data_IF_596754320550
#
_entry.id   IF_596754320550
#
_cell.length_a   1.000
_cell.length_b   1.000
_cell.length_c   1.000
_cell.angle_alpha   90.00
_cell.angle_beta   90.00
_cell.angle_gamma   90.00
#
_symmetry.space_group_name_H-M   'P 1'
#
loop_
_entity.id
_entity.type
_entity.pdbx_description
1 polymer ?
#
# COMPACT_ATOMS: atom_id res chain seq x y z
N UNK A 1 4.93 0.63 -31.70
CA UNK A 1 5.53 1.28 -30.68
C UNK A 1 4.66 0.52 -29.38
N UNK A 2 5.11 -0.42 -28.76
CA UNK A 2 4.08 -0.99 -27.76
C UNK A 2 5.20 -1.22 -26.74
N UNK A 3 5.41 -0.26 -26.21
CA UNK A 3 6.46 -0.19 -24.56
C UNK A 3 5.08 -0.99 -23.86
N UNK A 4 5.42 -2.04 -24.26
CA UNK A 4 5.05 -3.04 -22.73
C UNK A 4 6.05 -2.72 -21.43
N UNK A 5 5.95 -1.47 -21.12
CA UNK A 5 6.82 -0.72 -19.51
C UNK A 5 6.17 -1.87 -18.63
N UNK A 6 7.43 -2.68 -18.90
CA UNK A 6 7.30 -4.20 -17.68
C UNK A 6 7.16 -3.62 -16.05
N UNK A 7 6.31 -3.28 -15.81
CA UNK A 7 5.80 -2.88 -14.40
C UNK A 7 6.24 -4.31 -13.92
N UNK A 8 7.53 -4.04 -13.74
CA UNK A 8 8.00 -5.45 -12.54
C UNK A 8 6.54 -5.19 -11.65
N UNK A 9 6.30 -6.24 -11.03
CA UNK A 9 5.21 -5.95 -10.10
C UNK A 9 6.26 -5.49 -8.75
N UNK A 10 6.20 -4.82 -8.01
CA UNK A 10 6.90 -4.75 -7.20
C UNK A 10 7.15 -5.77 -6.25
N UNK A 11 8.17 -6.29 -5.70
CA UNK A 11 7.91 -7.73 -4.86
C UNK A 11 7.10 -6.92 -3.30
N UNK A 12 5.91 -6.95 -2.90
CA UNK A 12 5.53 -6.92 -1.75
C UNK A 12 5.91 -7.34 -0.82
N UNK A 13 7.12 -6.85 0.10
CA UNK A 13 7.51 -6.88 1.39
C UNK A 13 6.67 -7.95 2.10
N UNK A 14 7.49 -9.27 2.44
CA UNK A 14 6.62 -10.15 3.83
C UNK A 14 7.14 -9.67 4.98
N UNK A 15 5.92 -9.60 5.85
CA UNK A 15 6.65 -9.23 6.99
C UNK A 15 7.45 -10.94 7.82
N UNK A 16 8.73 -10.36 8.21
CA UNK A 16 9.22 -12.15 8.86
C UNK A 16 9.25 -12.01 10.42
N UNK A 17 8.52 -11.26 10.68
CA UNK A 17 8.76 -10.96 12.62
C UNK A 17 9.98 -9.49 12.76
N UNK A 18 10.74 -9.15 11.57
CA UNK A 18 11.74 -7.91 12.53
C UNK A 18 10.65 -6.65 11.84
N UNK A 19 10.57 -5.60 12.15
CA UNK A 19 9.58 -4.58 11.63
C UNK A 19 10.31 -3.55 10.95
N UNK A 20 11.71 -3.15 11.29
CA UNK A 20 12.44 -2.16 10.35
C UNK A 20 12.71 -2.57 9.12
N UNK A 21 12.71 -3.69 8.61
CA UNK A 21 12.96 -4.10 7.25
C UNK A 21 12.24 -3.74 6.09
N UNK A 22 10.91 -4.68 6.52
CA UNK A 22 9.50 -4.42 5.72
C UNK A 22 8.87 -3.00 6.11
N UNK A 23 8.61 -2.32 6.95
CA UNK A 23 8.31 -1.26 7.12
C UNK A 23 9.40 0.24 6.24
N UNK A 24 10.43 0.02 5.84
CA UNK A 24 11.01 1.20 4.95
C UNK A 24 10.85 0.65 3.77
N UNK A 25 10.50 -0.70 3.26
CA UNK A 25 10.22 -1.02 1.65
C UNK A 25 9.09 -0.85 1.49
N UNK A 26 7.95 -0.75 2.76
CA UNK A 26 6.79 -1.01 2.56
C UNK A 26 5.89 0.48 2.20
N UNK A 27 6.88 1.25 2.78
CA UNK A 27 6.86 2.91 2.53
C UNK A 27 7.37 2.95 1.40
N UNK A 28 8.36 2.64 0.94
CA UNK A 28 9.41 3.08 -0.74
C UNK A 28 8.39 2.34 -1.44
N UNK A 29 7.30 1.61 -1.21
CA UNK A 29 6.33 0.82 -2.44
C UNK A 29 4.83 1.65 -2.41
N UNK A 30 4.63 2.57 -1.06
CA UNK A 30 3.26 3.00 -1.05
C UNK A 30 4.12 4.50 -1.76
N UNK A 31 5.15 5.48 -1.61
CA UNK A 31 5.67 6.27 -2.15
C UNK A 31 5.43 6.42 -3.00
N UNK A 32 6.43 5.09 -3.98
CA UNK A 32 6.65 5.28 -5.46
C UNK A 32 5.10 5.23 -6.29
N UNK A 33 4.12 4.72 -5.38
CA UNK A 33 2.81 4.27 -6.22
C UNK A 33 1.84 6.07 -5.34
N UNK A 34 2.38 6.49 -5.10
CA UNK A 34 1.44 8.06 -4.70
C UNK A 34 0.41 7.32 -3.93
N UNK A 35 0.40 6.52 -3.09
CA UNK A 35 -1.13 6.10 -2.01
C UNK A 35 -0.57 6.61 -0.58
N UNK A 36 1.55 6.87 -0.46
CA UNK A 36 1.99 7.19 0.90
C UNK A 36 0.87 8.34 1.59
N UNK A 37 0.69 9.61 0.60
CA UNK A 37 -0.15 10.80 1.23
C UNK A 37 -1.55 10.13 2.16
N UNK A 38 -2.49 9.30 1.42
CA UNK A 38 -3.36 9.08 2.15
C UNK A 38 -3.02 7.94 3.37
N UNK A 39 -1.85 7.63 3.54
CA UNK A 39 -1.62 6.79 5.03
C UNK A 39 -0.99 7.76 5.92
N UNK A 40 -0.64 8.69 5.72
CA UNK A 40 0.18 10.31 6.34
C UNK A 40 -0.60 11.04 6.90
N UNK A 41 -1.63 11.36 5.43
CA UNK A 41 -2.70 12.22 5.73
C UNK A 41 -4.00 11.17 6.47
N UNK A 42 -3.67 11.41 7.88
CA UNK A 42 -5.10 10.63 8.42
C UNK A 42 -6.55 11.86 7.03
N UNK A 43 -7.03 10.70 7.04
CA UNK A 43 -8.28 11.09 6.01
C UNK A 43 -9.11 12.53 6.10
N UNK A 44 -8.60 13.41 5.22
CA UNK A 44 -9.11 14.54 5.09
C UNK A 44 -10.33 14.67 4.10
N UNK A 45 -11.73 14.56 4.29
CA UNK A 45 -12.76 15.25 3.53
C UNK A 45 -12.90 15.85 2.15
N UNK A 46 -12.35 15.43 1.28
CA UNK A 46 -11.83 16.48 -0.14
C UNK A 46 -13.12 16.93 -1.17
N UNK A 47 -12.55 18.20 -1.12
CA UNK A 47 -13.93 19.24 -1.53
C UNK A 47 -14.43 18.84 -2.88
N UNK A 48 -14.26 17.60 -3.64
CA UNK A 48 -15.22 17.14 -4.58
C UNK A 48 -15.41 15.71 -4.25
N UNK A 49 -16.75 15.51 -4.89
CA UNK A 49 -17.16 13.76 -4.78
C UNK A 49 -16.20 12.86 -5.93
N UNK A 50 -15.81 13.38 -7.06
CA UNK A 50 -14.78 12.51 -7.63
C UNK A 50 -13.88 12.38 -7.29
N UNK A 51 -13.06 13.15 -6.47
CA UNK A 51 -11.33 13.33 -5.91
C UNK A 51 -11.88 12.14 -4.65
N UNK A 52 -13.42 12.00 -4.25
CA UNK A 52 -14.00 11.11 -2.96
C UNK A 52 -13.85 9.69 -2.95
N UNK A 53 -14.24 9.20 -4.92
CA UNK A 53 -13.93 8.10 -5.50
C UNK A 53 -12.37 7.45 -5.64
N UNK A 54 -11.63 8.67 -6.14
CA UNK A 54 -9.64 8.68 -6.16
C UNK A 54 -9.28 8.14 -4.70
N UNK A 55 -9.97 8.47 -3.82
CA UNK A 55 -9.18 8.54 -2.89
C UNK A 55 -9.39 7.18 -2.05
N UNK A 56 -10.91 7.03 -2.17
CA UNK A 56 -11.43 5.36 -1.77
C UNK A 56 -10.53 4.25 -2.52
N UNK A 57 -10.42 4.12 -3.85
CA UNK A 57 -9.45 3.73 -4.67
C UNK A 57 -8.02 3.23 -4.46
N UNK A 58 -7.42 4.49 -4.07
CA UNK A 58 -6.33 4.50 -3.37
C UNK A 58 -6.33 3.74 -2.16
N UNK A 59 -7.25 4.06 -1.23
CA UNK A 59 -6.99 3.54 0.42
C UNK A 59 -7.41 2.10 0.40
N UNK A 60 -7.72 1.78 -0.50
CA UNK A 60 -8.09 0.23 -0.88
C UNK A 60 -6.66 -0.83 -1.15
N UNK A 61 -6.76 0.06 -2.47
CA UNK A 61 -5.31 -0.50 -2.71
C UNK A 61 -4.14 -0.39 -1.25
N UNK A 62 -3.70 0.81 -0.84
CA UNK A 62 -2.84 0.85 0.20
C UNK A 62 -3.40 -0.35 1.22
N UNK A 63 -4.23 -0.56 1.58
CA UNK A 63 -4.65 -1.78 2.49
C UNK A 63 -4.04 -3.18 2.06
N UNK A 64 -4.89 -3.43 0.88
CA UNK A 64 -4.70 -4.84 0.14
C UNK A 64 -3.21 -5.03 -0.16
N UNK A 65 -2.19 -3.82 -0.64
CA UNK A 65 -1.06 -3.93 -0.38
C UNK A 65 -0.47 -4.43 0.96
N UNK A 66 -0.71 -4.07 2.49
CA UNK A 66 -0.93 -4.10 3.59
C UNK A 66 -0.82 -5.09 3.80
N UNK A 67 -1.78 -6.01 3.58
CA UNK A 67 -2.57 -7.20 3.93
C UNK A 67 -1.37 -8.36 3.19
N UNK A 68 -1.66 -7.87 1.76
CA UNK A 68 -0.26 -8.80 1.38
C UNK A 68 1.30 -8.84 1.54
N UNK A 69 1.49 -7.98 2.27
CA UNK A 69 2.92 -7.86 3.16
C UNK A 69 2.63 -8.34 4.62
N UNK A 70 1.75 -8.97 5.40
CA UNK A 70 1.45 -9.81 6.44
C UNK A 70 1.33 -10.95 5.88
N UNK A 71 2.10 -11.68 6.39
CA UNK A 71 2.25 -13.93 6.56
C UNK A 71 0.89 -13.96 7.23
N UNK A 72 0.06 -15.03 6.64
CA UNK A 72 -0.99 -14.97 7.22
C UNK A 72 -1.14 -16.05 8.89
N UNK A 73 0.09 -16.74 8.71
CA UNK A 73 1.07 -17.07 9.67
C UNK A 73 0.39 -15.94 11.05
N UNK A 74 1.14 -14.90 10.77
CA UNK A 74 0.95 -13.80 11.92
C UNK A 74 0.01 -13.18 11.57
N UNK A 75 -0.95 -12.71 10.91
CA UNK A 75 -2.71 -12.94 11.34
C UNK A 75 -2.90 -14.26 12.36
N UNK A 76 -2.47 -15.51 12.08
CA UNK A 76 -3.19 -16.04 12.92
C UNK A 76 -2.96 -16.09 13.93
N UNK A 77 -1.64 -15.73 14.94
CA UNK A 77 -1.14 -15.71 15.86
C UNK A 77 -1.87 -14.45 16.69
N UNK A 78 -2.70 -13.76 15.90
CA UNK A 78 -3.01 -12.37 16.88
C UNK A 78 -4.51 -13.27 17.14
N UNK A 79 -5.07 -13.86 16.20
CA UNK A 79 -6.81 -14.82 16.83
C UNK A 79 -6.46 -15.04 18.05
#
# INVERSE_FOLDING_TARGET
MADTSNFEQPSIPKFKGNYDHPSMLMENLLRSKEYWSIVETSYTEPPHPECLEELKVKDLKARNYLFQSIDKLVLKTII
#
